data_IF_315167215905
#
_entry.id   IF_315167215905
#
_cell.length_a   1.000
_cell.length_b   1.000
_cell.length_c   1.000
_cell.angle_alpha   90.00
_cell.angle_beta   90.00
_cell.angle_gamma   90.00
#
_symmetry.space_group_name_H-M   'P 1'
#
loop_
_entity.id
_entity.type
_entity.pdbx_description
1 polymer ?
#
# COMPACT_ATOMS: atom_id res chain seq x y z
N UNK A 1 -0.64 15.02 16.57
CA UNK A 1 -0.20 14.82 15.19
C UNK A 1 0.30 15.65 14.71
N UNK A 2 1.31 15.84 14.66
CA UNK A 2 2.22 17.09 13.97
C UNK A 2 2.53 16.65 12.02
N UNK A 3 1.50 17.89 11.48
CA UNK A 3 1.43 17.64 9.89
C UNK A 3 2.74 17.63 9.46
N UNK A 4 3.81 17.75 10.00
CA UNK A 4 5.15 17.67 9.75
C UNK A 4 6.57 16.51 9.63
N UNK A 5 5.65 15.66 10.01
CA UNK A 5 6.30 14.03 10.02
C UNK A 5 5.81 13.34 8.14
N UNK A 6 4.92 13.79 8.17
CA UNK A 6 4.47 13.02 6.88
C UNK A 6 5.32 13.47 5.23
N UNK A 7 6.38 14.05 5.60
CA UNK A 7 6.67 14.72 4.54
C UNK A 7 8.17 14.51 3.71
N UNK A 8 8.79 14.05 4.56
CA UNK A 8 10.22 13.24 3.65
C UNK A 8 10.41 12.43 3.18
N UNK A 9 10.04 11.37 3.40
CA UNK A 9 10.04 10.41 2.22
C UNK A 9 9.61 10.48 1.34
N UNK A 10 8.03 10.33 0.61
CA UNK A 10 7.15 10.69 -0.26
C UNK A 10 7.45 11.99 -1.36
N UNK A 11 8.71 13.15 -0.83
CA UNK A 11 8.41 14.18 -1.35
C UNK A 11 10.06 14.09 -2.51
N UNK A 12 10.70 13.09 -1.72
CA UNK A 12 12.20 12.91 -2.28
C UNK A 12 11.95 11.45 -3.28
N UNK A 13 11.36 10.95 -3.55
CA UNK A 13 10.72 9.79 -4.06
C UNK A 13 9.90 10.92 -5.77
N UNK A 14 9.11 11.22 -5.41
CA UNK A 14 8.23 12.50 -6.33
C UNK A 14 9.24 13.07 -7.24
N UNK A 15 10.20 13.90 -6.08
CA UNK A 15 11.46 15.21 -6.96
C UNK A 15 12.51 13.98 -7.63
N UNK A 16 12.47 12.97 -7.42
CA UNK A 16 13.69 11.70 -7.78
C UNK A 16 12.62 11.48 -9.56
N UNK A 17 11.36 11.21 -9.57
CA UNK A 17 10.37 10.41 -10.24
C UNK A 17 10.50 11.62 -10.99
N UNK A 18 10.29 13.02 -10.51
CA UNK A 18 10.14 14.22 -11.59
C UNK A 18 11.55 14.71 -11.94
N UNK A 19 11.98 14.59 -11.85
CA UNK A 19 13.57 14.41 -12.12
C UNK A 19 13.74 13.30 -13.39
N UNK A 20 13.56 12.35 -13.41
CA UNK A 20 13.67 11.21 -14.22
C UNK A 20 12.58 11.27 -15.40
N UNK A 21 11.36 12.15 -15.50
CA UNK A 21 11.13 12.68 -16.38
C UNK A 21 11.43 14.05 -17.11
N UNK A 22 12.34 14.45 -16.52
CA UNK A 22 13.31 15.31 -17.66
C UNK A 22 14.08 14.65 -18.55
N UNK A 23 14.23 13.66 -18.46
CA UNK A 23 15.12 12.66 -19.64
C UNK A 23 13.91 12.27 -20.51
N UNK A 24 12.83 11.87 -20.14
CA UNK A 24 11.70 11.13 -20.88
C UNK A 24 11.29 12.38 -21.83
N UNK A 25 11.75 13.78 -22.04
CA UNK A 25 11.60 14.61 -22.66
C UNK A 25 12.83 14.23 -24.16
N UNK A 26 13.72 13.73 -23.49
CA UNK A 26 14.89 13.24 -24.63
C UNK A 26 15.00 11.61 -25.14
N UNK A 27 14.38 10.88 -24.17
CA UNK A 27 14.24 9.60 -24.50
C UNK A 27 12.78 8.59 -25.44
N UNK A 28 12.04 9.20 -25.83
CA UNK A 28 10.54 9.08 -25.98
C UNK A 28 10.97 7.90 -26.47
N UNK A 29 11.86 7.14 -26.88
CA UNK A 29 11.99 5.68 -27.50
C UNK A 29 11.93 5.06 -26.34
N UNK A 30 12.14 5.03 -25.12
CA UNK A 30 12.25 4.25 -24.02
C UNK A 30 10.88 4.07 -23.44
N UNK A 31 9.82 4.74 -23.72
CA UNK A 31 8.67 4.87 -23.54
C UNK A 31 8.17 4.20 -24.30
N UNK A 32 6.85 2.53 -24.24
CA UNK A 32 6.14 2.33 -24.94
C UNK A 32 4.61 3.28 -25.26
N UNK A 33 4.65 4.24 -24.87
CA UNK A 33 3.32 4.83 -24.98
C UNK A 33 3.77 6.31 -25.10
N UNK A 34 2.50 7.44 -25.15
CA UNK A 34 2.77 8.52 -24.98
C UNK A 34 2.95 9.19 -23.71
N UNK A 35 3.28 10.20 -22.88
CA UNK A 35 3.35 10.72 -21.24
C UNK A 35 1.42 10.98 -21.35
N UNK A 36 0.99 11.39 -22.25
CA UNK A 36 -0.53 11.60 -21.54
C UNK A 36 -1.72 10.51 -22.07
N UNK A 37 -0.68 9.28 -23.04
CA UNK A 37 -1.86 8.81 -23.88
C UNK A 37 -3.13 8.05 -22.62
N UNK A 38 -2.76 8.07 -21.32
CA UNK A 38 -4.06 7.83 -20.50
C UNK A 38 -5.01 9.00 -19.98
N UNK A 39 -4.59 9.96 -20.05
CA UNK A 39 -5.31 11.24 -19.65
C UNK A 39 -6.72 11.36 -19.67
N UNK A 40 -7.16 10.52 -20.66
CA UNK A 40 -8.72 10.70 -21.53
C UNK A 40 -9.39 9.73 -20.72
N UNK A 41 -11.09 9.89 -20.30
CA UNK A 41 -11.64 9.17 -20.34
C UNK A 41 -12.41 8.31 -21.43
N UNK A 42 -12.37 6.85 -21.48
CA UNK A 42 -12.93 5.96 -22.35
C UNK A 42 -13.81 5.10 -22.25
N UNK A 43 -15.12 4.61 -22.79
CA UNK A 43 -15.19 3.87 -22.70
C UNK A 43 -16.51 4.09 -21.28
N UNK A 44 -18.08 3.24 -21.42
CA UNK A 44 -19.15 3.41 -20.89
C UNK A 44 -18.86 3.70 -19.05
N UNK A 45 -19.63 3.84 -18.29
CA UNK A 45 -19.41 4.02 -16.47
C UNK A 45 -20.04 2.38 -16.42
N UNK A 46 -20.67 1.77 -17.00
CA UNK A 46 -20.78 0.37 -16.45
C UNK A 46 -19.46 -0.53 -17.07
N UNK A 47 -18.94 -0.36 -18.21
CA UNK A 47 -17.37 -1.05 -18.95
C UNK A 47 -16.70 -0.74 -17.98
N UNK A 48 -16.23 0.42 -17.20
CA UNK A 48 -15.14 0.89 -16.04
C UNK A 48 -15.64 0.11 -14.67
N UNK A 49 -16.55 0.03 -14.75
CA UNK A 49 -17.28 -0.79 -13.16
C UNK A 49 -17.51 -2.47 -13.41
N UNK A 50 -17.51 -2.37 -14.69
CA UNK A 50 -17.40 -4.24 -15.05
C UNK A 50 -15.36 -4.79 -15.19
N UNK A 51 -14.74 -3.75 -15.27
CA UNK A 51 -13.28 -4.01 -15.23
C UNK A 51 -13.04 -3.56 -13.50
N UNK A 52 -13.28 -2.65 -13.06
CA UNK A 52 -12.97 -2.54 -11.93
C UNK A 52 -13.44 -3.67 -10.83
N UNK A 53 -14.83 -4.50 -11.08
CA UNK A 53 -15.44 -5.18 -10.25
C UNK A 53 -14.28 -5.96 -9.07
N UNK A 54 -13.28 -7.11 -9.73
CA UNK A 54 -12.38 -7.51 -8.89
C UNK A 54 -11.98 -6.67 -8.15
N UNK A 55 -11.46 -5.55 -7.83
CA UNK A 55 -10.64 -4.75 -6.71
C UNK A 55 -12.22 -4.31 -5.66
N UNK A 56 -12.93 -4.69 -5.68
CA UNK A 56 -13.83 -4.23 -4.82
C UNK A 56 -14.20 -5.46 -4.18
N UNK A 57 -14.64 -6.68 -4.60
CA UNK A 57 -14.34 -7.65 -4.56
C UNK A 57 -13.50 -8.32 -3.55
N UNK A 58 -12.36 -8.24 -3.59
CA UNK A 58 -11.11 -8.15 -3.20
C UNK A 58 -10.83 -7.19 -2.21
N UNK A 59 -11.18 -6.04 -2.15
CA UNK A 59 -11.41 -5.06 -1.18
C UNK A 59 -12.33 -5.42 0.44
N UNK A 60 -13.49 -5.58 -0.50
CA UNK A 60 -14.97 -6.18 0.82
C UNK A 60 -14.00 -7.29 1.52
N UNK A 61 -13.54 -8.08 0.45
CA UNK A 61 -13.22 -9.67 1.68
C UNK A 61 -11.67 -9.27 2.27
N UNK A 62 -10.87 -8.59 1.52
CA UNK A 62 -9.66 -7.79 2.51
C UNK A 62 -10.32 -7.34 3.90
N UNK A 63 -11.11 -6.16 3.95
CA UNK A 63 -11.69 -5.43 5.06
C UNK A 63 -12.50 -6.69 5.80
N UNK A 64 -13.22 -7.61 5.50
CA UNK A 64 -14.09 -8.36 6.12
C UNK A 64 -13.14 -9.27 7.19
N UNK A 65 -12.40 -10.13 6.46
CA UNK A 65 -11.46 -11.01 6.76
C UNK A 65 -10.29 -10.14 7.92
N UNK A 66 -9.89 -9.14 7.66
CA UNK A 66 -9.29 -8.21 8.42
C UNK A 66 -9.87 -7.99 9.58
N UNK A 67 -11.21 -7.52 9.72
CA UNK A 67 -11.91 -7.17 10.43
C UNK A 67 -12.15 -8.66 11.42
N UNK A 68 -12.48 -9.53 11.22
CA UNK A 68 -12.54 -10.74 11.10
C UNK A 68 -11.53 -10.90 12.41
N UNK A 69 -10.52 -11.25 11.68
CA UNK A 69 -8.99 -11.52 12.07
C UNK A 69 -8.59 -10.80 13.29
N UNK A 70 -8.64 -9.30 13.26
CA UNK A 70 -8.62 -8.46 14.05
C UNK A 70 -9.33 -8.57 15.50
N UNK A 71 -10.48 -8.72 15.32
CA UNK A 71 -11.70 -8.81 16.34
C UNK A 71 -11.35 -10.08 17.23
N UNK A 72 -10.75 -11.22 16.18
CA UNK A 72 -10.49 -12.41 17.58
C UNK A 72 -8.84 -12.55 17.84
N UNK A 73 -7.96 -11.67 17.11
CA UNK A 73 -6.34 -12.07 17.86
C UNK A 73 -6.36 -10.89 18.30
N UNK A 74 -6.64 -9.80 18.55
CA UNK A 74 -5.99 -8.61 18.67
C UNK A 74 -7.03 -7.16 19.04
N UNK A 75 -7.88 -8.08 20.34
CA UNK A 75 -8.62 -6.86 20.75
C UNK A 75 -8.28 -5.85 21.50
N UNK A 76 -7.38 -5.78 21.42
CA UNK A 76 -6.50 -4.67 22.42
C UNK A 76 -5.95 -3.42 21.31
N UNK A 77 -5.30 -4.08 20.21
CA UNK A 77 -4.87 -3.26 19.10
C UNK A 77 -5.90 -2.86 18.13
N UNK A 78 -6.70 -3.14 18.01
CA UNK A 78 -8.32 -2.78 17.40
C UNK A 78 -8.73 -1.59 17.85
N UNK A 79 -9.12 -1.72 19.40
CA UNK A 79 -9.53 0.12 20.03
C UNK A 79 -8.35 1.15 19.94
N UNK A 80 -7.16 0.77 19.81
CA UNK A 80 -5.89 1.42 19.35
C UNK A 80 -6.41 2.40 18.30
N UNK A 81 -6.49 1.56 17.17
CA UNK A 81 -6.87 1.60 15.74
C UNK A 81 -8.14 2.38 15.21
N UNK A 82 -9.44 2.11 16.48
CA UNK A 82 -10.68 2.69 16.25
C UNK A 82 -10.53 3.97 16.83
N UNK A 83 -9.83 4.18 18.25
CA UNK A 83 -9.37 5.55 18.41
C UNK A 83 -8.33 6.75 17.99
N UNK A 84 -7.20 6.17 17.03
CA UNK A 84 -6.76 7.08 15.87
C UNK A 84 -7.63 7.27 14.90
N UNK A 85 -8.34 6.76 14.47
CA UNK A 85 -9.30 7.05 13.44
C UNK A 85 -10.68 7.83 13.88
N UNK A 86 -10.91 7.99 14.89
CA UNK A 86 -11.92 8.64 15.59
C UNK A 86 -11.06 10.00 16.15
N UNK A 87 -9.81 10.29 16.45
CA UNK A 87 -9.56 11.28 17.07
C UNK A 87 -8.79 11.81 15.52
N UNK A 88 -8.69 11.38 14.70
CA UNK A 88 -8.98 11.61 13.68
C UNK A 88 -9.73 12.66 13.13
N UNK A 89 -11.30 11.87 12.95
CA UNK A 89 -12.49 12.65 12.83
C UNK A 89 -12.65 13.85 13.47
N UNK A 90 -12.13 13.70 14.63
CA UNK A 90 -12.67 14.74 15.69
C UNK A 90 -11.28 15.66 15.82
N UNK A 91 -10.13 15.13 15.28
CA UNK A 91 -8.88 16.61 14.93
C UNK A 91 -9.38 17.28 13.45
N UNK A 92 -10.52 16.77 12.54
CA UNK A 92 -9.99 17.28 10.89
C UNK A 92 -11.65 18.05 11.10
N UNK A 93 -12.40 18.47 12.17
CA UNK A 93 -13.57 19.18 12.48
C UNK A 93 -14.80 18.45 11.56
N UNK A 94 -15.88 18.51 12.63
CA UNK A 94 -17.04 17.52 12.72
C UNK A 94 -17.94 17.76 11.22
N UNK A 95 -17.49 18.27 10.65
CA UNK A 95 -17.99 18.49 9.02
C UNK A 95 -17.12 17.13 7.97
N UNK A 96 -18.27 15.97 7.96
CA UNK A 96 -18.01 15.17 7.02
C UNK A 96 -17.64 15.76 5.48
N UNK A 97 -18.10 16.67 4.84
CA UNK A 97 -17.50 17.36 3.55
C UNK A 97 -16.11 17.61 4.03
N UNK A 98 -15.10 18.19 4.73
CA UNK A 98 -14.20 18.76 4.92
C UNK A 98 -13.07 16.86 4.54
N UNK A 99 -13.88 16.03 5.72
CA UNK A 99 -13.07 14.48 5.57
C UNK A 99 -13.12 13.76 3.82
N UNK A 100 -14.13 14.43 3.03
CA UNK A 100 -14.55 14.02 1.77
C UNK A 100 -13.36 14.44 0.71
N UNK A 101 -13.44 15.80 0.87
CA UNK A 101 -12.34 16.96 0.59
C UNK A 101 -11.27 16.21 0.23
N UNK A 102 -10.42 16.08 1.81
CA UNK A 102 -9.24 15.66 2.27
C UNK A 102 -9.33 14.15 1.38
N UNK A 103 -10.02 12.92 1.66
CA UNK A 103 -9.86 11.68 1.32
C UNK A 103 -9.54 11.88 -0.71
N UNK A 104 -11.06 12.84 -1.15
CA UNK A 104 -10.87 12.63 -2.85
C UNK A 104 -9.33 13.26 -2.97
N UNK A 105 -8.57 13.88 -2.45
CA UNK A 105 -7.32 14.75 -2.57
C UNK A 105 -5.90 13.97 -2.36
N UNK A 106 -6.19 12.92 -1.06
CA UNK A 106 -5.25 12.05 -1.17
C UNK A 106 -5.08 11.14 -2.36
N UNK A 107 -6.34 10.83 -2.79
CA UNK A 107 -6.45 9.37 -3.65
C UNK A 107 -6.04 10.15 -5.09
N UNK A 108 -6.58 11.37 -4.97
CA UNK A 108 -6.00 12.00 -6.30
C UNK A 108 -4.65 12.12 -6.42
N UNK A 109 -3.64 12.66 -5.12
CA UNK A 109 -2.66 12.40 -4.81
C UNK A 109 -1.56 11.43 -5.26
N UNK A 110 -2.16 10.10 -4.67
CA UNK A 110 -1.67 8.73 -4.86
C UNK A 110 -1.68 8.73 -6.42
N UNK A 111 -3.23 8.75 -7.16
CA UNK A 111 -3.05 8.52 -8.19
C UNK A 111 -2.17 8.81 -9.60
N UNK A 112 -1.79 10.40 -9.07
CA UNK A 112 -0.50 11.32 -9.84
C UNK A 112 0.53 10.53 -9.53
N UNK A 113 1.03 10.10 -8.22
CA UNK A 113 2.62 9.88 -7.78
C UNK A 113 2.25 8.24 -8.10
N UNK A 114 1.90 7.31 -8.29
CA UNK A 114 1.85 6.12 -8.02
C UNK A 114 1.85 5.64 -9.63
N UNK A 115 0.32 6.10 -10.08
CA UNK A 115 -0.09 5.25 -11.54
C UNK A 115 0.78 6.36 -12.76
N UNK A 116 0.83 7.68 -12.52
CA UNK A 116 1.60 8.69 -13.51
C UNK A 116 3.49 8.35 -13.25
N UNK A 117 3.84 9.32 -11.93
CA UNK A 117 4.74 9.64 -12.17
C UNK A 117 6.12 8.33 -11.88
N UNK A 118 5.80 7.12 -10.58
CA UNK A 118 6.73 6.57 -10.39
C UNK A 118 6.41 5.31 -11.49
N UNK A 119 5.13 5.07 -11.84
CA UNK A 119 4.95 4.21 -13.06
C UNK A 119 5.73 4.52 -14.03
N UNK A 120 5.83 5.71 -14.75
CA UNK A 120 6.74 5.77 -16.05
C UNK A 120 8.01 6.13 -15.27
N UNK A 121 8.65 6.02 -14.12
CA UNK A 121 10.27 6.35 -13.95
C UNK A 121 10.47 5.30 -13.86
N UNK A 122 9.54 3.86 -13.79
CA UNK A 122 10.03 2.43 -13.10
C UNK A 122 10.12 1.56 -14.53
N UNK A 123 9.30 2.50 -15.39
CA UNK A 123 9.55 1.63 -17.15
C UNK A 123 10.92 2.07 -17.62
N UNK A 124 11.85 3.37 -17.12
CA UNK A 124 12.51 3.78 -17.51
C UNK A 124 13.62 2.65 -17.26
N UNK A 125 13.77 3.14 -15.10
CA UNK A 125 14.96 2.06 -14.51
C UNK A 125 14.58 0.81 -14.79
N UNK A 126 13.55 -0.10 -15.38
CA UNK A 126 13.28 -1.52 -15.68
C UNK A 126 14.37 -1.63 -16.56
N UNK A 127 14.04 -0.78 -17.89
CA UNK A 127 14.59 -0.83 -19.22
C UNK A 127 16.02 -0.69 -19.17
N UNK A 128 16.90 0.25 -17.82
CA UNK A 128 17.89 0.50 -17.97
C UNK A 128 18.61 -0.80 -17.43
N UNK A 129 17.93 -1.53 -15.65
CA UNK A 129 18.84 -1.66 -15.22
C UNK A 129 18.46 -3.46 -16.38
N UNK A 130 17.47 -3.97 -17.00
CA UNK A 130 17.97 -4.88 -18.01
C UNK A 130 18.51 -4.50 -18.94
N UNK A 131 18.94 -4.00 -19.86
CA UNK A 131 20.33 -3.21 -20.30
C UNK A 131 21.30 -3.89 -19.98
N UNK A 132 21.31 -3.13 -18.62
CA UNK A 132 22.60 -3.80 -17.53
C UNK A 132 22.73 -4.99 -17.42
N UNK A 133 21.61 -5.87 -17.04
CA UNK A 133 21.50 -6.86 -16.51
C UNK A 133 21.37 -7.96 -18.05
N UNK A 134 22.41 -7.98 -19.07
CA UNK A 134 22.62 -9.00 -20.51
C UNK A 134 21.78 -8.70 -21.38
N UNK A 135 20.98 -7.85 -21.07
CA UNK A 135 19.81 -7.63 -22.15
C UNK A 135 20.43 -6.68 -23.49
N UNK A 136 21.91 -5.85 -23.43
CA UNK A 136 22.25 -5.95 -24.75
C UNK A 136 22.70 -6.94 -25.43
N UNK A 137 22.87 -8.08 -24.92
CA UNK A 137 22.73 -9.64 -25.43
C UNK A 137 22.03 -10.71 -26.19
N UNK A 138 20.75 -9.59 -26.03
CA UNK A 138 19.70 -10.24 -26.58
C UNK A 138 18.87 -11.00 -24.89
N UNK A 139 19.79 -10.93 -23.80
CA UNK A 139 19.43 -12.71 -22.65
C UNK A 139 19.31 -11.44 -21.50
N UNK A 140 17.91 -10.55 -21.80
CA UNK A 140 17.95 -9.42 -20.91
C UNK A 140 16.81 -10.17 -19.46
N UNK A 141 17.61 -10.51 -18.13
CA UNK A 141 17.60 -11.17 -16.67
C UNK A 141 16.33 -10.93 -16.30
N UNK A 142 16.23 -9.90 -16.16
CA UNK A 142 14.49 -9.09 -15.80
C UNK A 142 13.79 -9.47 -16.66
N UNK A 143 13.44 -9.23 -17.63
CA UNK A 143 12.64 -9.52 -18.59
C UNK A 143 12.58 -11.23 -18.74
N UNK A 144 13.58 -12.20 -18.86
CA UNK A 144 13.20 -13.30 -18.23
C UNK A 144 12.14 -14.34 -17.08
N UNK A 145 12.65 -13.05 -15.87
CA UNK A 145 12.44 -13.19 -14.34
C UNK A 145 10.83 -12.76 -14.42
N UNK A 146 10.66 -11.75 -15.03
CA UNK A 146 9.44 -11.59 -14.93
C UNK A 146 8.31 -11.93 -15.90
N UNK A 147 8.41 -12.47 -17.23
CA UNK A 147 7.69 -13.28 -18.21
C UNK A 147 7.21 -14.33 -17.61
N UNK A 148 8.80 -14.59 -17.01
CA UNK A 148 7.94 -16.66 -16.94
C UNK A 148 8.03 -16.77 -15.31
N UNK A 149 8.68 -16.09 -14.50
CA UNK A 149 8.49 -16.26 -12.63
C UNK A 149 7.13 -15.14 -12.36
N UNK A 150 7.35 -14.03 -12.67
CA UNK A 150 7.00 -13.06 -12.03
C UNK A 150 5.12 -12.85 -12.79
N UNK A 151 5.04 -12.65 -13.80
CA UNK A 151 3.99 -12.56 -14.55
C UNK A 151 2.87 -13.67 -15.05
N UNK A 152 3.20 -14.63 -14.73
CA UNK A 152 2.24 -16.34 -14.91
C UNK A 152 1.58 -15.82 -13.50
N UNK A 153 1.94 -16.44 -12.30
CA UNK A 153 1.55 -16.20 -10.79
C UNK A 153 0.26 -14.72 -10.51
N UNK A 154 0.25 -13.61 -10.94
CA UNK A 154 -0.13 -12.76 -10.90
C UNK A 154 -1.59 -12.26 -12.07
N UNK A 155 -1.24 -13.48 -13.30
CA UNK A 155 -2.21 -13.35 -14.55
C UNK A 155 -3.33 -14.58 -13.56
N UNK A 156 -2.39 -15.70 -13.16
CA UNK A 156 -3.48 -16.52 -12.49
C UNK A 156 -3.98 -16.19 -11.31
N UNK A 157 -3.72 -15.63 -10.09
CA UNK A 157 -4.54 -14.69 -9.02
C UNK A 157 -5.63 -13.65 -9.55
N UNK A 158 -5.52 -13.14 -11.09
CA UNK A 158 -6.21 -12.15 -11.14
C UNK A 158 -7.37 -13.00 -12.40
N UNK A 159 -7.54 -14.32 -12.06
CA UNK A 159 -7.93 -15.08 -13.37
C UNK A 159 -7.76 -14.73 -14.62
N UNK A 160 -7.06 -14.34 -15.00
CA UNK A 160 -6.54 -14.03 -16.76
C UNK A 160 -7.07 -12.28 -16.98
N UNK A 161 -7.57 -11.65 -15.89
CA UNK A 161 -8.17 -10.31 -16.17
C UNK A 161 -6.95 -9.22 -16.80
N UNK A 162 -5.60 -9.52 -15.65
CA UNK A 162 -4.43 -8.56 -16.13
C UNK A 162 -3.79 -9.04 -17.28
N UNK A 163 -3.99 -10.15 -18.28
CA UNK A 163 -3.28 -10.39 -19.25
C UNK A 163 -3.08 -9.06 -19.62
N UNK A 164 -3.92 -8.66 -20.39
CA UNK A 164 -3.64 -7.55 -21.10
C UNK A 164 -2.95 -6.28 -20.49
N UNK A 165 -2.59 -6.25 -19.57
CA UNK A 165 -1.64 -5.38 -19.11
C UNK A 165 -0.05 -5.80 -18.66
N UNK A 166 -0.40 -7.27 -18.61
CA UNK A 166 1.09 -8.26 -17.89
C UNK A 166 1.58 -8.68 -19.29
N UNK A 167 1.16 -8.66 -20.16
CA UNK A 167 1.17 -9.27 -21.52
C UNK A 167 1.16 -8.22 -22.81
N UNK A 168 1.53 -6.95 -22.55
CA UNK A 168 1.22 -6.12 -23.69
C UNK A 168 1.61 -6.11 -24.40
N UNK A 169 1.30 -5.27 -25.92
CA UNK A 169 2.38 -5.07 -26.67
C UNK A 169 3.63 -4.07 -26.31
N UNK A 170 3.16 -2.54 -25.61
CA UNK A 170 3.53 -2.17 -24.63
C UNK A 170 5.09 -2.65 -24.44
N UNK A 171 5.26 -3.86 -24.24
CA UNK A 171 6.10 -4.86 -23.64
C UNK A 171 6.31 -5.09 -22.51
N UNK A 172 6.95 -6.23 -21.44
CA UNK A 172 6.89 -6.21 -20.22
C UNK A 172 7.58 -5.38 -19.16
N UNK A 173 7.97 -4.10 -19.67
CA UNK A 173 8.72 -3.07 -18.62
C UNK A 173 6.86 -2.45 -18.06
N UNK A 174 6.02 -2.35 -19.24
CA UNK A 174 5.24 -1.38 -18.32
C UNK A 174 4.21 -2.48 -17.65
N UNK A 175 4.20 -3.59 -18.06
CA UNK A 175 3.46 -5.09 -16.96
C UNK A 175 4.11 -4.57 -15.52
N UNK A 176 5.88 -4.72 -15.59
CA UNK A 176 6.69 -4.73 -14.55
C UNK A 176 6.65 -3.60 -13.51
N UNK A 177 6.47 -2.71 -14.49
CA UNK A 177 6.36 -0.93 -13.78
C UNK A 177 4.92 -0.64 -12.94
N UNK A 178 3.91 -1.30 -13.06
CA UNK A 178 2.74 -1.44 -12.55
C UNK A 178 2.76 -2.13 -11.31
N UNK A 179 3.66 -3.29 -11.57
CA UNK A 179 3.55 -4.30 -10.09
C UNK A 179 4.23 -3.91 -8.94
N UNK A 180 5.71 -2.74 -9.55
CA UNK A 180 7.02 -2.57 -8.68
C UNK A 180 5.62 -1.19 -7.95
N UNK A 181 5.31 -0.07 -9.16
CA UNK A 181 5.09 1.49 -8.30
C UNK A 181 3.83 1.31 -7.47
N UNK A 182 3.60 -0.06 -7.36
CA UNK A 182 2.26 -0.04 -5.53
C UNK A 182 3.52 -0.29 -4.43
N UNK A 183 4.04 -0.69 -4.66
CA UNK A 183 4.71 -1.68 -2.96
C UNK A 183 4.70 -0.24 -2.34
N UNK A 184 4.68 0.78 -1.78
CA UNK A 184 4.95 1.87 -0.68
C UNK A 184 3.74 2.51 -0.53
N UNK A 185 2.63 2.75 -1.36
CA UNK A 185 1.65 3.59 -0.94
C UNK A 185 0.89 3.58 0.34
N UNK A 186 0.49 2.21 0.50
CA UNK A 186 -0.23 1.62 1.57
C UNK A 186 0.20 1.89 2.93
N UNK A 187 1.43 1.56 3.29
CA UNK A 187 2.30 1.27 4.32
C UNK A 187 2.17 2.23 5.52
N UNK A 188 1.29 3.51 5.36
CA UNK A 188 0.65 4.56 6.39
C UNK A 188 -0.44 3.65 7.38
N UNK A 189 -0.89 2.67 6.92
CA UNK A 189 -2.31 1.99 8.27
C UNK A 189 -1.96 0.79 8.67
N UNK A 190 -0.98 0.19 8.08
CA UNK A 190 -0.72 -0.84 8.71
C UNK A 190 1.21 -1.09 8.86
N UNK A 191 1.78 0.55 8.96
CA UNK A 191 3.17 0.17 8.89
C UNK A 191 4.09 -0.47 9.89
N UNK A 192 3.84 -1.46 10.36
CA UNK A 192 4.76 -2.83 10.86
C UNK A 192 4.94 -3.71 10.64
N UNK A 193 4.06 -4.54 9.10
CA UNK A 193 3.95 -5.89 9.32
C UNK A 193 3.88 -6.15 7.32
N UNK A 194 5.15 -6.72 7.71
CA UNK A 194 5.45 -7.32 6.37
C UNK A 194 5.23 -7.50 5.31
N UNK A 195 5.99 -8.06 4.15
CA UNK A 195 5.49 -8.58 2.97
C UNK A 195 3.86 -9.33 2.92
N UNK A 196 3.00 -9.69 4.06
CA UNK A 196 1.56 -10.23 3.56
C UNK A 196 0.90 -9.24 3.60
N UNK A 197 0.74 -7.96 4.13
CA UNK A 197 -0.07 -6.91 3.48
C UNK A 197 0.57 -6.29 2.39
N UNK A 198 1.52 -6.47 2.04
CA UNK A 198 1.76 -6.15 0.43
C UNK A 198 1.26 -6.81 -0.11
N UNK A 199 1.22 -8.34 -0.37
CA UNK A 199 0.64 -8.86 -0.90
C UNK A 199 -1.07 -9.07 -1.07
N UNK A 200 -1.34 -8.86 0.01
CA UNK A 200 -3.27 -8.38 0.41
C UNK A 200 -3.62 -6.97 -0.67
N UNK A 201 -2.78 -6.19 -0.72
CA UNK A 201 -3.21 -5.01 -1.27
C UNK A 201 -3.02 -4.37 -2.23
N UNK A 202 -1.88 -5.76 -3.01
CA UNK A 202 -1.38 -5.64 -4.52
C UNK A 202 -2.14 -5.73 -5.71
N UNK A 203 -3.00 -6.63 -5.32
CA UNK A 203 -4.29 -6.74 -6.58
C UNK A 203 -4.92 -5.38 -6.57
N UNK A 204 -5.74 -4.72 -6.11
CA UNK A 204 -6.34 -4.05 -6.13
C UNK A 204 -5.91 -2.92 -6.61
N UNK A 205 -4.41 -2.54 -6.81
CA UNK A 205 -3.59 -1.62 -7.22
C UNK A 205 -3.68 -2.01 -9.10
N UNK A 206 -3.65 -3.39 -9.10
CA UNK A 206 -3.12 -3.63 -10.49
C UNK A 206 -4.22 -3.50 -11.28
N UNK A 207 -5.73 -3.77 -10.79
CA UNK A 207 -6.77 -3.75 -11.27
C UNK A 207 -6.82 -2.16 -11.25
N UNK A 208 -6.53 -1.43 -10.39
CA UNK A 208 -6.68 0.09 -11.17
C UNK A 208 -5.71 0.52 -12.10
N UNK A 209 -4.37 -0.23 -12.34
CA UNK A 209 -3.77 0.35 -13.35
C UNK A 209 -4.29 -0.56 -14.85
N UNK A 210 -5.13 -1.61 -14.66
CA UNK A 210 -5.92 -2.28 -15.45
C UNK A 210 -7.36 -1.16 -15.82
N UNK A 211 -8.06 -0.70 -14.94
CA UNK A 211 -8.68 0.43 -15.36
C UNK A 211 -7.87 1.88 -15.71
N UNK A 212 -6.49 2.15 -15.90
CA UNK A 212 -6.28 2.90 -16.35
C UNK A 212 -5.63 3.12 -17.91
N UNK A 213 -5.07 2.06 -18.22
CA UNK A 213 -4.61 1.24 -19.65
C UNK A 213 -5.87 0.92 -20.34
N UNK A 214 -7.20 0.56 -19.94
CA UNK A 214 -8.36 0.10 -21.23
C UNK A 214 -9.06 1.42 -20.95
N UNK A 215 -9.33 2.50 -19.90
CA UNK A 215 -10.20 3.52 -19.82
C UNK A 215 -9.91 5.24 -19.33
N UNK A 216 -8.76 4.75 -18.71
CA UNK A 216 -7.77 6.07 -18.71
C UNK A 216 -7.75 6.37 -17.29
N UNK A 217 -6.92 7.36 -17.14
CA UNK A 217 -6.88 8.02 -15.94
C UNK A 217 -7.65 8.75 -15.11
N UNK A 218 -8.59 9.21 -15.92
CA UNK A 218 -9.85 9.98 -15.00
C UNK A 218 -10.46 9.08 -14.51
N UNK A 219 -10.83 7.43 -15.30
CA UNK A 219 -11.81 6.53 -15.00
C UNK A 219 -11.12 5.79 -14.10
N UNK A 220 -9.96 5.63 -13.95
CA UNK A 220 -8.94 4.93 -12.58
C UNK A 220 -8.93 5.96 -11.38
N UNK A 221 -8.58 7.07 -11.39
CA UNK A 221 -9.09 7.91 -10.32
C UNK A 221 -10.65 7.94 -9.52
N UNK A 222 -11.67 7.89 -10.77
CA UNK A 222 -13.30 7.98 -10.32
C UNK A 222 -13.17 6.04 -9.49
N UNK A 223 -13.15 5.35 -10.19
CA UNK A 223 -13.11 4.23 -9.48
C UNK A 223 -12.19 3.92 -7.50
N UNK A 224 -10.77 4.59 -7.92
CA UNK A 224 -10.23 4.70 -6.83
C UNK A 224 -11.07 5.56 -5.46
N UNK A 225 -11.62 7.19 -5.96
CA UNK A 225 -12.25 7.26 -4.92
C UNK A 225 -13.52 6.43 -4.52
N UNK A 226 -14.26 6.05 -5.28
CA UNK A 226 -15.94 5.21 -5.37
C UNK A 226 -15.13 3.98 -3.94
N UNK A 227 -14.14 3.49 -4.49
CA UNK A 227 -13.34 2.28 -3.58
C UNK A 227 -13.25 2.79 -2.49
N UNK A 228 -12.64 3.82 -1.77
CA UNK A 228 -12.06 4.09 -0.82
C UNK A 228 -13.53 4.53 0.20
N UNK A 229 -14.50 5.49 -0.74
CA UNK A 229 -15.64 5.21 -0.03
C UNK A 229 -16.15 4.04 0.42
N UNK A 230 -16.49 3.22 -0.39
CA UNK A 230 -16.80 1.80 -0.44
C UNK A 230 -16.21 1.67 1.29
N UNK A 231 -14.97 1.18 1.16
CA UNK A 231 -13.94 1.03 2.50
C UNK A 231 -14.52 1.60 3.74
N UNK A 232 -14.81 2.81 4.19
CA UNK A 232 -15.30 3.92 4.90
C UNK A 232 -16.70 3.39 5.19
N UNK A 233 -17.92 3.22 4.57
CA UNK A 233 -18.80 2.60 4.31
C UNK A 233 -18.82 1.66 4.96
N UNK A 234 -18.06 0.59 4.97
CA UNK A 234 -17.91 -1.22 5.25
C UNK A 234 -17.48 -0.83 7.05
N UNK A 235 -16.67 -0.01 7.24
CA UNK A 235 -15.75 0.23 8.41
C UNK A 235 -16.75 0.73 9.22
N UNK A 236 -17.42 1.42 8.89
CA UNK A 236 -18.86 2.23 9.90
C UNK A 236 -19.71 0.98 9.96
N UNK A 237 -20.24 0.41 8.67
CA UNK A 237 -21.33 -0.70 9.11
C UNK A 237 -20.33 -1.74 10.10
N UNK A 238 -19.45 -2.26 9.87
CA UNK A 238 -18.71 -3.30 11.01
C UNK A 238 -18.53 -2.81 12.23
N UNK A 239 -18.26 -1.17 12.63
CA UNK A 239 -18.21 -0.88 13.69
C UNK A 239 -19.32 -0.86 14.62
N UNK A 240 -21.06 -0.81 13.75
CA UNK A 240 -22.03 -1.22 14.30
C UNK A 240 -22.66 -2.35 14.82
N UNK A 241 -22.26 -3.14 13.93
CA UNK A 241 -22.13 -4.80 14.12
C UNK A 241 -22.19 -5.06 16.18
N UNK A 242 -23.24 -5.84 16.29
CA UNK A 242 -23.32 -5.73 18.11
C UNK A 242 -21.92 -6.51 18.60
N UNK A 243 -21.06 -6.07 19.27
CA UNK A 243 -19.79 -6.86 19.29
C UNK A 243 -20.45 -7.67 20.30
N UNK A 244 -20.76 -9.18 20.13
CA UNK A 244 -21.23 -9.96 20.99
C UNK A 244 -20.09 -10.08 22.16
N UNK A 245 -20.75 -9.63 23.29
CA UNK A 245 -19.97 -9.52 24.81
C UNK A 245 -19.04 -10.67 24.80
N UNK A 246 -17.92 -10.15 24.48
CA UNK A 246 -16.51 -11.54 24.27
C UNK A 246 -16.24 -11.09 26.39
N UNK A 247 -16.17 -11.96 26.27
CA UNK A 247 -16.18 -12.07 28.00
C UNK A 247 -15.02 -11.08 28.54
N UNK A 248 -15.28 -10.00 28.97
CA UNK A 248 -14.74 -8.77 29.32
C UNK A 248 -13.02 -9.47 29.45
N UNK A 249 -11.88 -8.42 29.59
CA UNK A 249 -10.34 -8.57 29.87
C UNK A 249 -10.62 -9.06 31.35
N UNK A 250 -11.59 -8.58 32.47
CA UNK A 250 -12.07 -8.85 33.94
C UNK A 250 -11.92 -9.75 34.38
N UNK A 251 -12.57 -10.64 32.83
CA UNK A 251 -12.74 -11.98 33.34
C UNK A 251 -11.64 -13.40 33.15
N UNK A 252 -10.92 -12.66 32.65
CA UNK A 252 -9.60 -13.39 32.31
C UNK A 252 -8.10 -13.20 33.21
N UNK A 253 -8.55 -12.01 34.14
CA UNK A 253 -7.72 -11.32 34.76
C UNK A 253 -8.09 -12.50 36.73
N UNK A 254 -9.17 -13.37 36.37
CA UNK A 254 -9.53 -14.89 37.46
C UNK A 254 -8.85 -15.51 37.04
N UNK A 255 -8.01 -15.54 35.69
CA UNK A 255 -7.91 -17.14 35.74
C UNK A 255 -6.07 -17.02 36.35
N UNK A 256 -6.33 -18.12 37.15
CA UNK A 256 -5.24 -17.47 38.39
C UNK A 256 -3.57 -17.96 37.48
N UNK A 257 -2.73 -17.31 37.40
CA UNK A 257 -1.22 -16.74 36.69
C UNK A 257 -0.67 -18.79 36.31
N UNK A 258 -1.25 -19.44 35.39
CA UNK A 258 -0.78 -20.70 35.02
C UNK A 258 1.01 -20.87 36.14
N UNK A 259 0.69 -21.76 37.00
CA UNK A 259 1.72 -22.04 37.90
C UNK A 259 3.13 -22.04 37.01
N UNK A 260 4.25 -20.98 37.00
CA UNK A 260 5.29 -20.87 36.19
C UNK A 260 5.87 -22.32 35.91
N UNK A 261 5.63 -22.84 34.53
CA UNK A 261 6.44 -23.67 34.64
C UNK A 261 7.90 -22.93 34.03
N UNK A 262 8.75 -23.38 35.11
CA UNK A 262 10.44 -23.36 35.28
C UNK A 262 10.54 -24.12 33.99
N UNK A 263 10.28 -23.98 33.31
CA UNK A 263 11.15 -24.56 31.74
C UNK A 263 12.13 -23.68 32.15
N UNK A 264 13.74 -23.68 32.49
CA UNK A 264 14.52 -23.46 32.28
C UNK A 264 15.04 -23.10 30.94
N UNK A 265 15.11 -21.94 30.32
CA UNK A 265 15.11 -21.34 29.77
C UNK A 265 17.33 -21.75 29.44
N UNK A 266 17.81 -22.45 28.04
CA UNK A 266 18.89 -22.92 28.25
C UNK A 266 19.25 -21.61 27.11
N UNK A 267 19.54 -20.60 28.12
CA UNK A 267 20.27 -19.42 27.67
C UNK A 267 20.74 -18.48 27.73
N UNK A 268 20.22 -17.77 28.95
CA UNK A 268 19.97 -16.13 29.51
C UNK A 268 21.00 -16.05 30.48
N UNK A 269 22.20 -16.96 30.31
CA UNK A 269 23.36 -17.04 31.35
C UNK A 269 23.98 -15.63 30.47
N UNK A 270 24.66 -14.49 31.39
CA UNK A 270 25.30 -13.82 30.42
C UNK A 270 24.85 -12.75 29.21
N UNK A 271 24.90 -11.42 29.77
CA UNK A 271 24.59 -10.30 29.79
C UNK A 271 23.95 -9.23 30.50
N UNK A 272 24.32 -8.95 32.04
CA UNK A 272 24.07 -8.16 32.65
C UNK A 272 25.46 -7.95 33.85
N UNK A 273 26.41 -7.47 33.29
CA UNK A 273 27.42 -6.75 33.68
C UNK A 273 27.29 -5.43 33.79
N UNK A 274 27.26 -5.19 35.22
CA UNK A 274 27.13 -3.72 36.13
C UNK A 274 28.10 -2.75 35.72
N UNK A 275 28.36 -1.66 35.77
CA UNK A 275 28.92 -0.54 35.64
C UNK A 275 28.73 0.46 34.82
N UNK A 276 28.56 1.91 34.53
CA UNK A 276 29.15 3.05 36.13
C UNK A 276 27.95 3.73 36.36
N UNK A 277 28.66 4.27 37.59
CA UNK A 277 27.93 5.36 38.35
C UNK A 277 29.02 6.43 38.19
N UNK A 278 28.07 7.15 37.34
CA UNK A 278 28.53 8.99 37.36
C UNK A 278 27.96 9.70 38.24
N UNK A 279 28.61 10.04 39.64
CA UNK A 279 28.42 10.89 40.77
C UNK A 279 29.04 12.31 40.29
N UNK A 280 27.92 13.20 39.65
CA UNK A 280 27.88 14.45 39.01
C UNK A 280 27.99 15.63 40.88
N UNK A 281 29.01 15.95 41.08
CA UNK A 281 29.71 16.68 42.30
C UNK A 281 29.08 18.49 41.66
N UNK A 282 28.08 19.17 42.32
CA UNK A 282 27.98 20.54 41.88
C UNK A 282 28.85 21.19 42.24
N UNK A 283 29.37 22.48 41.53
CA UNK A 283 30.67 23.91 41.71
C UNK A 283 30.02 24.68 42.79
N UNK A 284 30.84 24.49 43.61
CA UNK A 284 30.81 26.17 44.32
C UNK A 284 30.70 27.51 43.78
N UNK A 285 29.85 28.08 44.33
CA UNK A 285 29.87 29.67 44.43
C UNK A 285 31.21 30.63 44.96
N UNK A 286 31.99 31.59 44.17
CA UNK A 286 32.56 32.65 44.49
C UNK A 286 32.28 33.41 43.38
#
# INVERSE_FOLDING_TARGET
MRIGQVSMGCNSLAVIAFLLLIPLSFWHWVLPFGLFQFWGLHGSFIDIMSAAWPMFAWGILLAVTWSLVILHLFFPTFETLLGLQQEALNKFGSLPIVGILQGTWVALAEAFIYRWLLFYSWVIVLNIVNFLLLGFMGHGLLLWIYTFVIAPPVNFLSFGKLHPLLFSSWGWSAGAAALISHGRSKQRWVSKKGIGNWLLTWPISLFLFLVMVEYGWIAALLMHVIYEALLVVLFFLIQKLPRARLPRASQFSQIQPLPELLIPWPGSAHFFTQSDDTSETPPSSS
#
